data_IF_937253019360
#
_entry.id   IF_937253019360
#
_cell.length_a   1.000
_cell.length_b   1.000
_cell.length_c   1.000
_cell.angle_alpha   90.00
_cell.angle_beta   90.00
_cell.angle_gamma   90.00
#
_symmetry.space_group_name_H-M   'P 1'
#
loop_
_entity.id
_entity.type
_entity.pdbx_description
1 polymer ?
#
# COMPACT_ATOMS: atom_id res chain seq x y z
N UNK A 1 -60.84 28.41 16.10
CA UNK A 1 -60.96 29.63 15.23
C UNK A 1 -61.39 30.55 16.32
N UNK A 2 -60.26 31.56 16.62
CA UNK A 2 -60.47 32.75 17.31
C UNK A 2 -58.66 32.75 17.96
N UNK A 3 -57.37 32.70 17.37
CA UNK A 3 -56.84 34.25 16.86
C UNK A 3 -55.90 35.23 18.12
N UNK A 4 -55.21 35.00 17.80
CA UNK A 4 -53.85 36.00 18.72
C UNK A 4 -54.22 37.29 18.62
N UNK A 5 -53.63 37.76 19.83
CA UNK A 5 -52.99 39.35 20.05
C UNK A 5 -52.24 39.62 21.18
N UNK A 6 -51.31 39.61 21.83
CA UNK A 6 -50.18 40.41 21.91
C UNK A 6 -49.75 41.90 22.81
N UNK A 7 -48.76 42.52 23.20
CA UNK A 7 -48.27 43.55 24.43
C UNK A 7 -48.23 42.98 25.63
N UNK A 8 -47.30 43.42 26.77
CA UNK A 8 -46.75 44.76 26.56
C UNK A 8 -45.57 44.47 27.49
N UNK A 9 -44.01 45.38 27.20
CA UNK A 9 -43.07 45.09 28.04
C UNK A 9 -43.18 45.98 29.37
N UNK A 10 -42.49 46.15 30.29
CA UNK A 10 -42.30 47.21 31.20
C UNK A 10 -41.73 46.70 32.58
N UNK A 11 -40.45 47.27 32.83
CA UNK A 11 -39.28 47.20 33.52
C UNK A 11 -39.20 47.74 35.07
N UNK A 12 -38.91 47.15 35.88
CA UNK A 12 -37.61 48.35 36.89
C UNK A 12 -37.87 48.24 38.32
N UNK A 13 -36.56 47.32 38.84
CA UNK A 13 -35.88 47.79 39.78
C UNK A 13 -36.07 48.46 41.26
N UNK A 14 -35.78 47.62 42.22
CA UNK A 14 -34.61 48.00 43.64
C UNK A 14 -34.63 46.81 44.59
N UNK A 15 -33.70 47.00 44.53
CA UNK A 15 -32.10 47.42 45.65
C UNK A 15 -32.29 47.14 47.04
N UNK A 16 -31.47 46.08 47.75
CA UNK A 16 -31.09 46.31 48.94
C UNK A 16 -30.17 45.09 49.51
N UNK A 17 -29.17 44.61 49.73
CA UNK A 17 -28.06 45.31 51.04
C UNK A 17 -28.48 44.79 52.26
N UNK A 18 -27.98 44.08 53.17
CA UNK A 18 -26.09 43.28 53.16
C UNK A 18 -26.16 43.22 54.63
N UNK A 19 -24.73 41.83 54.45
CA UNK A 19 -24.06 41.76 55.70
C UNK A 19 -24.08 39.82 55.79
N UNK A 20 -22.37 40.03 55.71
CA UNK A 20 -21.08 40.25 56.48
C UNK A 20 -20.80 38.40 56.68
N UNK A 21 -20.15 37.70 56.97
CA UNK A 21 -18.63 36.88 57.41
C UNK A 21 -17.94 36.54 56.92
N UNK A 22 -16.25 36.56 57.09
CA UNK A 22 -15.56 36.54 56.76
C UNK A 22 -15.23 34.68 56.31
N UNK A 23 -14.65 34.36 55.52
CA UNK A 23 -13.10 33.59 56.24
C UNK A 23 -12.88 32.20 54.82
N UNK A 24 -11.99 32.20 54.21
CA UNK A 24 -11.01 31.08 53.38
C UNK A 24 -11.25 31.35 52.52
N UNK A 25 -9.88 32.00 51.35
CA UNK A 25 -9.37 30.78 50.28
C UNK A 25 -8.68 29.82 50.44
N UNK A 26 -8.44 29.02 49.31
CA UNK A 26 -7.33 28.97 48.70
C UNK A 26 -7.56 29.08 47.12
N UNK A 27 -7.53 30.27 45.75
CA UNK A 27 -6.40 30.29 44.77
C UNK A 27 -6.75 28.57 43.53
N UNK A 28 -7.78 29.71 43.26
CA UNK A 28 -8.02 29.09 42.35
C UNK A 28 -6.64 29.63 40.94
N UNK A 29 -6.19 28.48 40.37
CA UNK A 29 -4.96 28.98 39.58
C UNK A 29 -5.96 28.62 38.33
N UNK A 30 -6.25 29.67 37.42
CA UNK A 30 -6.89 29.89 36.08
C UNK A 30 -5.52 30.01 35.17
N UNK A 31 -5.07 28.61 34.67
CA UNK A 31 -4.07 28.73 33.44
C UNK A 31 -5.46 28.69 32.31
N UNK A 32 -4.97 29.68 31.57
CA UNK A 32 -5.52 30.74 30.07
C UNK A 32 -4.91 29.21 29.18
N UNK A 33 -5.38 28.94 27.85
CA UNK A 33 -5.29 28.14 27.01
C UNK A 33 -3.74 28.70 26.30
N UNK A 34 -2.94 28.07 26.10
CA UNK A 34 -1.65 28.12 25.38
C UNK A 34 -2.08 28.38 23.93
N UNK A 35 -1.82 29.42 23.03
CA UNK A 35 -2.13 29.43 21.54
C UNK A 35 -1.56 28.09 20.89
N UNK A 36 -2.16 27.59 20.10
CA UNK A 36 -1.53 26.78 19.17
C UNK A 36 -0.68 27.04 17.98
N UNK A 37 0.84 26.76 18.50
CA UNK A 37 1.91 27.59 17.65
C UNK A 37 1.11 26.95 16.18
N UNK A 38 1.07 27.61 15.34
CA UNK A 38 1.24 27.53 13.90
C UNK A 38 2.66 27.03 13.34
N UNK A 39 3.84 25.98 13.17
CA UNK A 39 4.07 25.22 12.54
C UNK A 39 4.38 25.84 11.31
N UNK A 40 5.22 26.65 10.45
CA UNK A 40 5.19 26.92 9.09
C UNK A 40 4.91 25.89 8.55
N UNK A 41 4.31 25.77 7.01
CA UNK A 41 4.53 24.90 5.97
C UNK A 41 5.85 24.51 5.41
N UNK A 42 7.54 25.00 5.46
CA UNK A 42 8.39 23.82 4.96
C UNK A 42 8.65 23.14 5.39
N UNK A 43 8.57 22.73 7.01
CA UNK A 43 9.42 21.34 7.44
C UNK A 43 8.40 20.32 7.43
N UNK A 44 7.12 20.04 6.80
CA UNK A 44 6.45 18.77 5.61
C UNK A 44 7.25 18.53 4.77
N UNK A 45 7.15 19.48 4.00
CA UNK A 45 8.07 19.41 2.33
C UNK A 45 9.23 19.36 2.39
N UNK A 46 10.01 19.42 2.67
CA UNK A 46 11.44 19.28 3.13
C UNK A 46 11.59 17.45 3.53
N UNK A 47 10.96 17.34 4.14
CA UNK A 47 11.22 15.88 4.83
C UNK A 47 10.83 14.93 3.74
N UNK A 48 9.80 15.38 3.19
CA UNK A 48 8.68 14.29 2.05
C UNK A 48 9.69 14.62 0.91
N UNK A 49 10.34 15.65 0.39
CA UNK A 49 10.79 15.62 -0.71
C UNK A 49 12.61 15.13 -0.79
N UNK A 50 12.93 14.65 1.24
CA UNK A 50 14.05 14.07 0.84
C UNK A 50 13.86 12.64 1.06
N UNK A 51 12.35 12.21 1.19
CA UNK A 51 12.40 10.60 1.33
C UNK A 51 11.84 10.14 0.06
N UNK A 52 11.30 10.86 -0.77
CA UNK A 52 11.25 10.77 -2.26
C UNK A 52 12.73 10.45 -3.07
N UNK A 53 13.38 11.13 -2.93
CA UNK A 53 14.73 11.22 -3.26
C UNK A 53 15.84 10.14 -3.25
N UNK A 54 15.62 9.67 -1.69
CA UNK A 54 16.28 8.62 -1.49
C UNK A 54 15.36 7.12 -1.71
N UNK A 55 14.24 7.20 -1.73
CA UNK A 55 13.73 6.19 -2.38
C UNK A 55 13.97 6.20 -4.07
N UNK A 56 14.29 7.16 -4.57
CA UNK A 56 14.10 7.03 -5.88
C UNK A 56 15.46 6.42 -6.29
N UNK A 57 16.75 7.02 -5.55
CA UNK A 57 17.93 6.51 -5.67
C UNK A 57 17.80 4.77 -5.31
N UNK A 58 17.23 4.49 -4.39
CA UNK A 58 17.38 2.94 -3.93
C UNK A 58 16.81 2.23 -4.63
N UNK A 59 15.57 2.56 -5.04
CA UNK A 59 15.06 2.07 -6.17
C UNK A 59 16.19 1.60 -7.93
N UNK A 60 16.65 2.73 -7.91
CA UNK A 60 17.40 2.56 -8.95
C UNK A 60 18.94 1.65 -8.57
N UNK A 61 19.79 1.62 -7.87
CA UNK A 61 20.46 0.94 -7.05
C UNK A 61 20.22 -0.85 -7.26
N UNK A 62 18.77 -1.13 -6.81
CA UNK A 62 18.07 -2.56 -6.94
C UNK A 62 17.66 -2.47 -7.87
N UNK A 63 18.04 -1.94 -9.07
CA UNK A 63 16.97 -2.54 -10.29
C UNK A 63 19.07 -2.30 -11.07
N UNK A 64 20.07 -1.81 -10.74
CA UNK A 64 20.93 -1.85 -11.12
C UNK A 64 21.76 -3.38 -10.83
N UNK A 65 21.27 -3.76 -9.34
CA UNK A 65 21.84 -4.83 -9.46
C UNK A 65 21.55 -6.08 -9.95
N UNK A 66 20.43 -5.89 -10.37
CA UNK A 66 19.33 -6.93 -10.66
C UNK A 66 19.95 -7.28 -12.24
N UNK A 67 20.15 -6.16 -12.94
CA UNK A 67 20.47 -6.31 -14.22
C UNK A 67 22.09 -6.05 -14.85
N UNK A 68 22.55 -5.66 -13.88
CA UNK A 68 24.57 -6.13 -13.51
C UNK A 68 24.95 -6.72 -12.50
N UNK A 69 25.22 -7.71 -13.77
CA UNK A 69 26.49 -8.94 -13.01
C UNK A 69 27.94 -7.97 -12.25
N UNK A 70 28.06 -8.33 -11.55
CA UNK A 70 30.07 -7.95 -11.19
C UNK A 70 30.84 -8.05 -11.99
N UNK A 71 31.10 -7.13 -12.81
CA UNK A 71 32.01 -7.65 -14.00
C UNK A 71 32.92 -5.84 -14.42
N UNK A 72 33.65 -5.15 -14.88
CA UNK A 72 34.02 -4.07 -15.01
C UNK A 72 33.62 -3.16 -16.23
N UNK A 73 33.23 -4.13 -17.34
CA UNK A 73 32.22 -4.02 -18.38
C UNK A 73 30.41 -3.37 -17.78
N UNK A 74 30.54 -3.88 -16.97
CA UNK A 74 29.58 -3.82 -16.20
C UNK A 74 29.29 -2.03 -15.33
N UNK A 75 30.73 -2.03 -14.89
CA UNK A 75 30.72 -1.08 -14.39
C UNK A 75 29.82 0.45 -15.00
N UNK A 76 30.42 0.86 -16.07
CA UNK A 76 29.87 1.79 -17.11
C UNK A 76 29.00 1.68 -17.63
N UNK A 77 28.02 0.59 -17.54
CA UNK A 77 26.61 -0.02 -18.18
C UNK A 77 25.68 0.82 -16.72
N UNK A 78 26.38 0.45 -15.73
CA UNK A 78 25.34 0.49 -14.39
C UNK A 78 25.67 1.91 -14.23
N UNK A 79 26.43 2.49 -14.41
CA UNK A 79 26.92 4.18 -14.04
C UNK A 79 26.21 4.49 -15.53
N UNK A 80 26.25 4.67 -16.56
CA UNK A 80 25.10 4.81 -17.49
C UNK A 80 23.62 5.21 -17.49
N UNK A 81 22.88 3.82 -16.84
CA UNK A 81 22.01 3.28 -16.39
C UNK A 81 21.60 3.96 -15.13
N UNK A 82 22.21 4.28 -14.41
CA UNK A 82 22.03 5.28 -13.00
C UNK A 82 21.65 6.64 -13.00
N UNK A 83 22.53 7.26 -14.06
CA UNK A 83 22.55 8.16 -14.50
C UNK A 83 21.73 9.32 -15.26
N UNK A 84 21.70 8.08 -16.55
CA UNK A 84 20.41 8.09 -17.56
C UNK A 84 19.19 8.08 -17.84
N UNK A 85 18.85 6.89 -16.66
CA UNK A 85 17.92 6.72 -16.23
C UNK A 85 16.95 7.03 -14.20
N UNK A 86 17.98 8.60 -13.55
CA UNK A 86 17.50 9.11 -12.82
C UNK A 86 16.66 10.30 -13.27
N UNK A 87 15.54 10.49 -12.31
CA UNK A 87 14.58 11.59 -12.43
C UNK A 87 15.35 12.79 -13.12
N UNK A 88 16.07 13.42 -12.24
CA UNK A 88 16.82 14.29 -12.49
C UNK A 88 17.67 14.70 -13.80
N UNK A 89 17.87 13.62 -14.52
CA UNK A 89 18.69 13.21 -15.84
C UNK A 89 17.36 13.59 -17.22
N UNK A 90 16.03 13.16 -16.86
CA UNK A 90 14.96 12.83 -17.81
C UNK A 90 14.85 14.01 -19.13
N UNK A 91 15.57 15.59 -18.81
CA UNK A 91 15.37 16.18 -19.85
C UNK A 91 16.97 16.00 -20.82
N UNK A 92 17.84 15.51 -19.81
CA UNK A 92 19.53 15.85 -20.28
C UNK A 92 19.53 14.94 -21.52
N UNK A 93 20.74 15.75 -22.76
CA UNK A 93 21.29 15.41 -23.72
C UNK A 93 21.86 14.00 -23.58
N UNK A 94 22.21 12.95 -24.20
CA UNK A 94 22.81 12.28 -24.23
C UNK A 94 24.54 12.25 -23.99
N UNK A 95 24.37 13.65 -24.46
CA UNK A 95 25.85 14.62 -24.69
C UNK A 95 25.91 14.80 -23.33
N UNK A 96 25.37 15.29 -22.19
CA UNK A 96 25.74 15.94 -20.82
C UNK A 96 25.90 14.77 -19.93
N UNK A 97 25.09 13.38 -20.21
CA UNK A 97 25.44 12.06 -19.16
C UNK A 97 26.31 11.53 -19.73
N UNK A 98 27.29 11.77 -20.90
CA UNK A 98 28.71 11.12 -21.49
C UNK A 98 29.42 11.72 -21.34
N UNK A 99 29.39 13.44 -20.39
CA UNK A 99 30.13 14.37 -20.06
C UNK A 99 30.48 13.84 -18.19
N UNK A 100 29.24 13.93 -17.56
CA UNK A 100 29.39 13.79 -16.47
C UNK A 100 29.92 11.89 -16.16
N UNK A 101 29.57 11.07 -16.90
CA UNK A 101 30.35 9.02 -17.10
C UNK A 101 31.80 10.10 -17.24
N UNK A 102 32.24 10.71 -18.04
CA UNK A 102 34.05 11.34 -18.04
C UNK A 102 34.36 11.76 -17.10
N UNK A 103 33.76 12.66 -16.48
CA UNK A 103 34.37 12.87 -15.02
C UNK A 103 34.19 12.29 -14.00
N UNK A 104 33.12 11.34 -13.91
CA UNK A 104 33.15 10.20 -13.31
C UNK A 104 34.50 8.87 -13.07
N UNK A 105 34.70 8.45 -14.75
CA UNK A 105 35.17 7.55 -15.21
C UNK A 105 36.92 8.10 -15.59
N UNK A 106 36.69 9.09 -15.80
CA UNK A 106 38.00 9.09 -15.97
C UNK A 106 39.08 9.39 -17.46
N UNK A 107 37.76 8.79 -18.71
CA UNK A 107 38.54 8.34 -19.85
C UNK A 107 36.91 7.66 -20.44
N UNK A 108 35.56 8.32 -20.01
CA UNK A 108 34.51 7.84 -20.80
C UNK A 108 34.66 8.31 -22.78
N UNK A 109 34.57 7.96 -23.30
CA UNK A 109 34.07 8.09 -25.12
C UNK A 109 33.02 8.65 -25.11
N UNK A 110 32.23 10.15 -25.30
CA UNK A 110 31.49 10.58 -25.55
C UNK A 110 30.56 9.63 -26.61
N UNK A 111 31.03 9.34 -27.78
CA UNK A 111 30.68 9.15 -29.13
C UNK A 111 30.73 7.53 -28.73
N UNK A 112 30.58 6.87 -27.42
CA UNK A 112 30.19 5.80 -27.17
C UNK A 112 29.00 5.72 -26.40
N UNK A 113 28.19 6.87 -26.24
CA UNK A 113 26.85 6.67 -25.19
C UNK A 113 26.15 5.88 -25.78
N UNK A 114 25.85 6.13 -27.13
CA UNK A 114 24.18 5.64 -27.74
C UNK A 114 24.78 3.67 -27.58
N UNK A 115 25.90 3.52 -27.97
CA UNK A 115 26.50 2.05 -27.84
C UNK A 115 26.04 1.38 -26.30
N UNK A 116 26.11 2.22 -25.22
CA UNK A 116 25.98 1.90 -24.24
C UNK A 116 25.31 1.64 -23.51
N UNK A 117 24.29 2.53 -23.63
CA UNK A 117 22.75 2.69 -23.88
C UNK A 117 22.20 1.62 -24.11
N UNK A 118 22.55 1.02 -25.57
CA UNK A 118 21.78 0.14 -26.34
C UNK A 118 21.89 -1.38 -25.62
N UNK A 119 23.24 -1.33 -24.64
CA UNK A 119 23.22 -2.85 -23.83
C UNK A 119 22.80 -2.43 -22.47
N UNK A 120 22.86 -1.30 -22.05
CA UNK A 120 21.20 -1.02 -21.09
C UNK A 120 20.15 -1.75 -21.17
N UNK A 121 19.85 -1.37 -22.36
CA UNK A 121 18.42 -1.35 -22.77
C UNK A 121 17.76 -3.59 -23.17
N UNK A 122 18.98 -3.59 -23.51
CA UNK A 122 19.64 -4.95 -23.94
C UNK A 122 19.37 -6.24 -22.92
N UNK A 123 20.02 -5.66 -21.25
CA UNK A 123 20.57 -6.52 -20.04
C UNK A 123 18.61 -6.27 -19.11
N UNK A 124 18.27 -4.95 -19.69
CA UNK A 124 17.24 -4.44 -18.88
C UNK A 124 15.68 -5.07 -19.47
N UNK A 125 15.84 -5.18 -21.05
CA UNK A 125 14.87 -6.54 -21.48
C UNK A 125 15.10 -7.53 -21.26
N UNK A 126 16.35 -7.92 -21.17
CA UNK A 126 16.35 -9.63 -20.65
C UNK A 126 16.07 -10.10 -19.52
N UNK A 127 16.28 -8.95 -18.45
CA UNK A 127 15.45 -9.20 -17.11
C UNK A 127 14.32 -8.96 -17.10
N UNK A 128 13.28 -7.68 -17.45
CA UNK A 128 12.03 -7.54 -17.69
C UNK A 128 11.14 -7.01 -18.33
N UNK A 129 12.01 -8.00 -19.26
CA UNK A 129 11.06 -7.91 -20.74
C UNK A 129 9.65 -8.63 -20.88
N UNK A 130 9.33 -9.80 -19.74
CA UNK A 130 7.82 -10.70 -19.45
C UNK A 130 7.53 -9.27 -19.14
N UNK A 131 7.58 -9.18 -17.92
CA UNK A 131 6.66 -7.71 -17.19
C UNK A 131 6.83 -6.54 -18.19
N UNK A 132 7.11 -6.26 -19.44
CA UNK A 132 7.33 -4.94 -19.45
C UNK A 132 6.36 -5.36 -20.66
N UNK A 133 6.30 -6.28 -21.77
CA UNK A 133 5.19 -7.26 -22.29
C UNK A 133 3.62 -7.00 -21.57
N UNK A 134 3.50 -7.94 -20.58
CA UNK A 134 2.28 -7.86 -19.55
C UNK A 134 1.72 -6.52 -19.62
N UNK A 135 2.56 -5.15 -19.32
CA UNK A 135 2.30 -3.71 -19.30
C UNK A 135 2.22 -3.32 -20.87
N UNK A 136 2.36 -3.73 -21.56
CA UNK A 136 1.77 -3.30 -23.28
C UNK A 136 3.05 -2.67 -24.02
N UNK A 137 3.91 -2.73 -23.06
CA UNK A 137 5.33 -1.96 -23.33
C UNK A 137 6.43 -2.95 -24.57
N UNK A 138 6.09 -2.31 -25.46
CA UNK A 138 6.95 -3.42 -26.84
C UNK A 138 7.98 -2.24 -27.50
N UNK A 139 8.76 -2.52 -28.10
CA UNK A 139 10.10 -1.60 -28.28
C UNK A 139 10.99 -2.62 -29.61
N UNK A 140 10.33 -3.59 -30.02
CA UNK A 140 10.36 -4.54 -30.86
C UNK A 140 10.21 -3.42 -32.25
N UNK A 141 11.71 -3.19 -32.89
CA UNK A 141 12.44 -2.29 -34.01
C UNK A 141 11.31 -2.07 -35.08
N UNK A 142 10.27 -1.14 -35.07
CA UNK A 142 9.94 -0.74 -36.63
C UNK A 142 11.69 0.20 -36.76
N UNK A 143 12.32 -1.14 -37.98
CA UNK A 143 13.18 -0.83 -38.67
C UNK A 143 13.16 1.09 -38.86
N UNK A 144 14.17 1.75 -38.72
CA UNK A 144 14.14 3.04 -38.93
C UNK A 144 14.52 3.90 -37.64
N UNK A 145 15.15 5.12 -38.06
CA UNK A 145 15.01 6.30 -36.86
C UNK A 145 13.86 6.36 -36.31
N UNK A 146 13.62 6.23 -34.62
CA UNK A 146 12.41 6.60 -34.36
C UNK A 146 11.43 7.76 -34.97
N UNK A 147 10.43 7.75 -35.38
CA UNK A 147 9.85 9.29 -36.04
C UNK A 147 9.79 10.06 -35.31
N UNK A 148 9.52 10.13 -34.00
CA UNK A 148 9.39 11.06 -33.06
C UNK A 148 10.39 10.81 -31.59
N UNK A 149 10.96 11.62 -30.99
CA UNK A 149 12.13 11.34 -29.60
C UNK A 149 11.44 10.58 -28.92
N UNK A 150 9.98 11.50 -28.25
CA UNK A 150 8.99 10.31 -27.97
C UNK A 150 8.97 8.88 -27.79
N UNK A 151 9.89 8.29 -29.09
CA UNK A 151 9.33 6.99 -29.08
C UNK A 151 10.86 6.14 -29.17
N UNK A 152 11.97 6.87 -27.91
CA UNK A 152 13.45 6.20 -28.53
C UNK A 152 12.97 5.15 -27.45
N UNK A 153 13.35 3.73 -27.61
CA UNK A 153 13.65 2.93 -26.98
C UNK A 153 13.58 3.45 -25.52
N UNK A 154 15.28 4.44 -24.95
CA UNK A 154 15.38 4.25 -23.38
C UNK A 154 14.38 5.21 -22.91
N UNK A 155 13.74 6.45 -23.77
CA UNK A 155 12.37 6.81 -22.85
C UNK A 155 11.18 5.73 -22.68
N UNK A 156 10.86 4.96 -23.65
CA UNK A 156 9.77 3.69 -23.28
C UNK A 156 10.29 3.02 -22.23
N UNK A 157 11.54 2.30 -22.14
CA UNK A 157 11.88 1.75 -20.80
C UNK A 157 11.86 2.95 -19.53
N UNK A 158 12.17 4.54 -19.69
CA UNK A 158 12.35 5.03 -18.52
C UNK A 158 10.95 4.93 -18.01
N UNK A 159 9.98 5.45 -18.90
CA UNK A 159 8.38 5.54 -18.84
C UNK A 159 8.02 4.29 -18.12
N UNK A 160 8.32 3.10 -18.35
CA UNK A 160 8.03 1.97 -17.77
C UNK A 160 8.10 1.56 -16.55
N UNK A 161 9.68 2.41 -16.35
CA UNK A 161 10.52 2.04 -15.00
C UNK A 161 10.14 3.03 -13.98
N UNK A 162 9.34 4.48 -14.13
CA UNK A 162 9.00 5.28 -13.21
C UNK A 162 7.55 5.59 -12.96
N UNK A 163 6.42 5.03 -13.88
CA UNK A 163 5.44 4.66 -14.16
C UNK A 163 4.43 3.55 -14.00
N UNK A 164 5.30 2.17 -14.10
CA UNK A 164 4.93 1.01 -13.27
C UNK A 164 5.56 0.64 -12.10
N UNK A 165 7.13 0.36 -13.20
CA UNK A 165 8.09 -0.69 -12.25
C UNK A 165 8.16 0.05 -10.39
N UNK A 166 8.49 1.53 -10.38
CA UNK A 166 8.76 2.13 -9.08
C UNK A 166 7.44 2.12 -8.47
N UNK A 167 6.53 2.72 -8.84
CA UNK A 167 5.11 2.56 -7.77
C UNK A 167 5.31 1.05 -7.42
N UNK A 168 4.79 -0.10 -8.11
CA UNK A 168 4.94 -1.27 -8.00
C UNK A 168 5.94 -1.75 -6.62
N UNK A 169 7.24 -1.50 -6.70
CA UNK A 169 8.32 -1.35 -5.65
C UNK A 169 8.25 -0.69 -4.26
N UNK A 170 7.75 0.52 -4.54
CA UNK A 170 7.28 1.29 -3.97
C UNK A 170 6.60 0.84 -2.72
N UNK A 171 4.96 -0.13 -3.66
CA UNK A 171 4.21 -0.38 -3.00
C UNK A 171 4.50 -1.83 -2.33
N UNK A 172 5.68 -2.95 -2.82
CA UNK A 172 6.38 -4.13 -2.03
C UNK A 172 6.44 -3.63 -0.71
N UNK A 173 7.76 -2.50 -0.85
CA UNK A 173 8.17 -2.02 0.63
C UNK A 173 6.92 -1.24 1.06
N UNK A 174 5.91 -1.00 0.95
CA UNK A 174 4.88 -0.51 1.78
C UNK A 174 4.24 -2.08 2.78
N UNK A 175 4.29 -2.72 1.77
CA UNK A 175 3.69 -4.22 2.08
C UNK A 175 4.43 -4.84 3.29
N UNK A 176 5.98 -5.39 3.04
CA UNK A 176 6.77 -5.68 3.67
C UNK A 176 7.10 -4.80 5.08
N UNK A 177 7.03 -3.55 5.15
CA UNK A 177 7.24 -3.07 6.62
C UNK A 177 5.53 -3.26 7.27
N UNK A 178 4.32 -3.39 6.90
CA UNK A 178 3.24 -3.44 7.60
C UNK A 178 3.53 -4.93 8.21
N UNK A 179 3.98 -5.97 7.23
CA UNK A 179 3.91 -7.52 7.54
C UNK A 179 4.90 -7.63 8.69
N UNK A 180 6.28 -7.18 8.63
CA UNK A 180 7.35 -6.61 10.08
C UNK A 180 6.59 -5.91 11.21
N UNK A 181 5.37 -5.08 10.85
CA UNK A 181 4.76 -4.89 12.13
C UNK A 181 3.81 -5.69 12.89
N UNK A 182 3.26 -6.74 12.26
CA UNK A 182 2.05 -7.46 12.27
C UNK A 182 2.62 -8.48 13.01
N UNK A 183 1.34 -8.51 13.88
CA UNK A 183 1.48 -10.38 14.75
C UNK A 183 1.28 -11.28 13.74
N UNK A 184 1.37 -13.00 14.28
CA UNK A 184 0.94 -13.76 13.55
C UNK A 184 0.12 -14.63 14.16
N UNK A 185 -0.42 -14.91 15.07
CA UNK A 185 -0.96 -15.77 16.17
C UNK A 185 -1.83 -16.41 14.77
N UNK A 186 -1.32 -18.45 15.11
CA UNK A 186 -1.59 -18.85 14.28
C UNK A 186 -3.43 -19.51 14.07
N UNK A 187 -3.99 -18.86 15.07
CA UNK A 187 -5.40 -18.64 15.22
C UNK A 187 -6.51 -18.01 14.50
N UNK A 188 -5.36 -16.33 13.95
CA UNK A 188 -6.17 -15.25 13.33
C UNK A 188 -7.22 -15.22 12.40
N UNK A 189 -6.60 -16.00 11.55
CA UNK A 189 -7.56 -16.46 10.07
C UNK A 189 -7.48 -17.99 10.06
N UNK A 190 -8.48 -18.35 9.89
CA UNK A 190 -8.76 -19.75 8.84
C UNK A 190 -9.54 -20.20 8.01
N UNK A 191 -9.35 -21.22 7.34
CA UNK A 191 -10.25 -21.17 6.64
C UNK A 191 -11.14 -22.82 6.85
N UNK A 192 -12.20 -22.97 6.64
CA UNK A 192 -13.07 -24.28 6.87
C UNK A 192 -13.70 -24.53 5.39
N UNK A 193 -13.48 -25.61 5.10
CA UNK A 193 -13.85 -26.05 3.91
C UNK A 193 -15.51 -26.36 4.46
N UNK A 194 -16.40 -26.24 3.29
CA UNK A 194 -17.90 -26.66 3.29
C UNK A 194 -18.21 -27.33 4.35
N UNK A 195 -18.83 -27.51 5.15
CA UNK A 195 -19.14 -28.51 6.68
C UNK A 195 -20.07 -29.58 6.29
N UNK A 196 -20.48 -29.80 4.79
CA UNK A 196 -21.41 -31.20 4.24
C UNK A 196 -19.73 -31.94 4.00
N UNK A 197 -18.61 -31.81 4.19
CA UNK A 197 -17.27 -32.76 3.94
C UNK A 197 -17.19 -32.90 5.74
N UNK A 198 -17.79 -34.20 6.12
CA UNK A 198 -17.74 -34.67 7.48
C UNK A 198 -16.84 -36.21 7.71
N UNK A 199 -15.59 -35.80 8.52
CA UNK A 199 -15.03 -36.77 8.71
C UNK A 199 -14.27 -36.36 9.54
N UNK A 200 -13.17 -37.99 10.21
CA UNK A 200 -12.68 -37.25 11.57
C UNK A 200 -11.22 -37.50 10.86
N UNK A 201 -10.58 -36.04 10.75
CA UNK A 201 -9.85 -36.00 10.25
C UNK A 201 -8.25 -35.61 11.26
N UNK A 202 -7.22 -36.83 11.25
CA UNK A 202 -6.35 -36.50 12.18
C UNK A 202 -5.09 -35.46 11.90
N UNK A 203 -5.04 -34.50 12.10
CA UNK A 203 -3.67 -34.41 11.58
C UNK A 203 -2.41 -34.70 11.77
N UNK A 204 -1.59 -34.27 10.53
CA UNK A 204 0.00 -34.56 10.77
C UNK A 204 0.60 -34.27 11.51
N UNK A 205 1.42 -34.70 12.30
CA UNK A 205 2.36 -33.77 13.58
C UNK A 205 3.15 -32.90 12.88
N UNK A 206 2.82 -32.00 13.51
CA UNK A 206 3.66 -30.16 13.06
C UNK A 206 4.73 -30.17 12.49
N UNK A 207 5.09 -30.28 11.12
CA UNK A 207 6.21 -29.38 10.56
C UNK A 207 5.79 -27.54 10.87
N UNK A 208 6.55 -26.85 10.63
CA UNK A 208 6.39 -25.73 10.30
C UNK A 208 6.20 -24.95 8.86
N UNK A 209 5.39 -25.81 8.36
CA UNK A 209 4.86 -25.82 6.89
C UNK A 209 3.85 -24.80 7.17
N UNK A 210 3.75 -23.59 6.03
CA UNK A 210 2.95 -22.80 5.98
C UNK A 210 0.99 -23.83 5.75
N UNK A 211 0.53 -23.05 5.92
CA UNK A 211 -0.89 -23.65 6.10
C UNK A 211 -1.95 -23.37 4.84
N UNK A 212 -1.80 -25.13 3.97
CA UNK A 212 -2.31 -25.25 3.19
C UNK A 212 -3.98 -25.13 2.55
N UNK A 213 -4.03 -24.52 1.54
CA UNK A 213 -5.38 -23.92 0.96
C UNK A 213 -5.51 -25.14 -0.25
N UNK A 214 -6.38 -25.57 -0.74
CA UNK A 214 -7.43 -26.63 -1.96
C UNK A 214 -7.44 -25.76 -3.01
N UNK A 215 -6.79 -25.89 -4.21
CA UNK A 215 -7.39 -25.09 -5.49
C UNK A 215 -8.83 -25.53 -5.87
N UNK A 216 -9.67 -24.23 -5.67
CA UNK A 216 -11.25 -24.33 -6.23
C UNK A 216 -12.23 -25.50 -5.36
N UNK A 217 -11.32 -25.32 -4.05
CA UNK A 217 -12.68 -25.78 -2.74
C UNK A 217 -12.91 -24.48 -2.25
N UNK A 218 -14.38 -24.74 -2.01
CA UNK A 218 -15.30 -23.58 -1.24
C UNK A 218 -15.04 -23.45 0.47
N UNK A 219 -14.57 -22.94 0.49
CA UNK A 219 -14.55 -22.16 2.66
C UNK A 219 -15.16 -21.17 2.93
N UNK A 220 -15.41 -21.21 3.92
CA UNK A 220 -15.92 -20.13 5.26
C UNK A 220 -14.56 -19.82 5.54
N UNK A 221 -13.95 -18.37 5.58
CA UNK A 221 -13.19 -17.80 5.88
C UNK A 221 -13.45 -17.40 7.87
N UNK A 222 -12.56 -17.68 8.71
CA UNK A 222 -12.61 -17.06 10.08
C UNK A 222 -11.91 -16.17 10.07
N UNK A 223 -12.12 -14.91 11.06
CA UNK A 223 -11.37 -13.76 11.22
C UNK A 223 -11.19 -13.83 12.67
N UNK A 224 -10.58 -13.93 13.76
CA UNK A 224 -10.48 -14.12 15.46
C UNK A 224 -9.43 -13.49 15.64
N UNK A 225 -9.84 -12.48 15.92
CA UNK A 225 -8.95 -10.47 16.55
C UNK A 225 -9.22 -10.67 17.98
N UNK A 226 -8.31 -10.79 18.82
CA UNK A 226 -8.19 -10.44 20.21
C UNK A 226 -8.13 -9.07 20.61
N UNK A 227 -8.85 -7.81 19.80
CA UNK A 227 -8.55 -6.58 20.24
C UNK A 227 -9.42 -5.88 20.70
N UNK A 228 -9.21 -4.77 21.35
CA UNK A 228 -10.16 -3.25 21.50
C UNK A 228 -10.83 -2.73 20.34
N UNK A 229 -10.35 -2.56 19.46
CA UNK A 229 -10.37 -2.04 18.39
C UNK A 229 -11.94 -2.35 17.27
N UNK A 230 -12.56 -1.57 16.87
CA UNK A 230 -13.92 -1.90 16.45
C UNK A 230 -13.86 -2.13 14.83
N UNK A 231 -13.22 -1.71 13.90
CA UNK A 231 -13.05 -2.51 12.65
C UNK A 231 -12.18 -2.39 12.11
N UNK A 232 -11.99 -3.66 11.20
CA UNK A 232 -11.44 -4.59 10.10
C UNK A 232 -11.42 -3.60 8.75
N UNK A 233 -9.58 -3.79 8.25
CA UNK A 233 -9.16 -3.48 6.89
C UNK A 233 -8.47 -4.70 6.80
N UNK A 234 -9.14 -6.07 6.15
CA UNK A 234 -8.41 -6.78 5.28
C UNK A 234 -7.89 -7.00 4.15
N UNK A 235 -6.85 -7.00 3.96
CA UNK A 235 -6.14 -6.94 2.51
C UNK A 235 -5.82 -8.44 2.14
N UNK A 236 -5.78 -8.44 1.17
CA UNK A 236 -5.21 -10.02 0.40
C UNK A 236 -4.33 -10.02 -1.10
N UNK A 237 -3.29 -10.66 -0.87
CA UNK A 237 -2.17 -10.66 -2.06
C UNK A 237 -1.62 -11.77 -2.15
N UNK A 238 -2.51 -12.14 -3.88
CA UNK A 238 -2.16 -13.55 -4.72
C UNK A 238 -0.84 -13.24 -5.42
N UNK A 239 -0.79 -14.18 -6.51
CA UNK A 239 -0.18 -13.87 -7.32
C UNK A 239 0.17 -13.10 -8.19
N UNK A 240 -1.47 -13.05 -9.11
CA UNK A 240 -1.60 -11.79 -9.93
C UNK A 240 -2.81 -11.27 -9.29
N UNK A 241 -3.30 -10.98 -7.98
CA UNK A 241 -4.61 -10.74 -7.32
C UNK A 241 -4.26 -9.60 -6.51
N UNK A 242 -4.93 -8.39 -5.78
CA UNK A 242 -4.28 -7.75 -4.81
C UNK A 242 -6.27 -7.40 -4.51
N UNK A 243 -6.74 -7.80 -3.42
CA UNK A 243 -8.35 -7.01 -3.30
C UNK A 243 -8.23 -7.07 -1.96
N UNK A 244 -9.07 -5.52 -1.78
CA UNK A 244 -10.09 -5.71 -0.17
C UNK A 244 -10.72 -6.39 0.06
N UNK A 245 -10.49 -7.50 1.15
CA UNK A 245 -11.56 -8.47 1.38
C UNK A 245 -12.83 -7.68 2.53
N UNK A 246 -12.28 -7.23 3.13
CA UNK A 246 -13.08 -6.37 4.23
C UNK A 246 -12.81 -5.24 4.19
N UNK A 247 -13.50 -3.43 4.40
CA UNK A 247 -15.09 -3.97 4.20
C UNK A 247 -15.15 -4.29 2.01
N UNK A 248 -15.92 -5.43 1.69
CA UNK A 248 -16.48 -5.39 0.67
C UNK A 248 -17.40 -6.06 0.25
N UNK A 249 -18.02 -5.42 -0.88
CA UNK A 249 -19.57 -6.35 -1.05
C UNK A 249 -19.43 -7.92 -1.51
N UNK A 250 -18.33 -8.48 -2.02
CA UNK A 250 -17.88 -9.36 -2.48
C UNK A 250 -17.80 -10.12 -1.39
N UNK A 251 -17.59 -10.16 0.18
CA UNK A 251 -17.32 -10.94 0.97
C UNK A 251 -17.67 -10.80 2.56
N UNK A 252 -17.68 -8.87 2.44
CA UNK A 252 -17.84 -8.69 4.32
C UNK A 252 -18.35 -6.90 3.83
N UNK A 253 -19.49 -6.64 3.52
CA UNK A 253 -20.07 -5.64 3.70
C UNK A 253 -20.00 -4.78 4.89
N UNK A 254 -19.83 -5.51 6.13
CA UNK A 254 -19.93 -4.85 7.40
C UNK A 254 -18.57 -5.27 8.22
N UNK A 255 -17.31 -3.94 8.25
CA UNK A 255 -16.23 -3.93 8.58
C UNK A 255 -16.08 -3.85 10.38
N UNK A 256 -17.59 -3.96 10.87
CA UNK A 256 -17.22 -3.85 12.11
C UNK A 256 -16.88 -4.90 13.12
N UNK A 257 -16.28 -5.36 13.64
CA UNK A 257 -16.04 -6.18 14.75
C UNK A 257 -17.00 -6.24 16.04
N UNK A 258 -18.01 -6.39 15.79
CA UNK A 258 -18.89 -6.72 16.93
C UNK A 258 -18.82 -8.25 17.32
N UNK A 259 -18.21 -9.14 17.05
CA UNK A 259 -18.07 -10.39 17.83
C UNK A 259 -16.69 -10.79 17.81
N UNK A 260 -16.31 -12.18 18.56
CA UNK A 260 -14.71 -12.58 18.69
C UNK A 260 -14.19 -13.06 17.19
N UNK A 261 -15.13 -13.23 16.57
CA UNK A 261 -15.35 -13.74 14.90
C UNK A 261 -15.96 -13.55 14.15
N UNK A 262 -15.27 -12.75 13.16
CA UNK A 262 -15.61 -12.59 12.00
C UNK A 262 -15.98 -13.76 10.56
N UNK A 263 -17.11 -13.97 10.47
CA UNK A 263 -17.28 -15.41 9.50
C UNK A 263 -17.40 -14.09 7.83
N UNK A 264 -16.72 -14.76 7.34
CA UNK A 264 -16.88 -14.41 5.85
C UNK A 264 -17.20 -15.56 4.58
N UNK A 265 -17.81 -15.74 3.97
CA UNK A 265 -18.64 -14.72 3.65
C UNK A 265 -19.68 -14.01 4.03
N UNK A 266 -19.86 -12.50 4.33
CA UNK A 266 -20.94 -12.51 5.72
C UNK A 266 -22.64 -12.37 4.64
N UNK A 267 -23.24 -12.54 5.72
CA UNK A 267 -24.77 -12.43 5.32
C UNK A 267 -24.75 -11.06 4.60
N UNK A 268 -25.65 -11.00 3.54
CA UNK A 268 -25.66 -9.86 2.31
C UNK A 268 -24.70 -9.56 1.43
N UNK A 269 -23.44 -10.26 1.65
CA UNK A 269 -22.35 -10.28 0.65
C UNK A 269 -22.93 -10.54 -0.80
N UNK A 270 -21.84 -10.68 -1.85
CA UNK A 270 -22.54 -11.38 -2.99
C UNK A 270 -22.15 -12.62 -3.46
N UNK A 271 -20.71 -13.44 -2.58
CA UNK A 271 -20.30 -14.39 -2.60
C UNK A 271 -20.90 -15.64 -1.12
N UNK A 272 -21.40 -16.50 -1.72
CA UNK A 272 -21.53 -17.51 -0.88
C UNK A 272 -20.43 -18.54 -0.27
N UNK A 273 -19.44 -18.27 -0.86
CA UNK A 273 -18.03 -18.87 -0.72
C UNK A 273 -17.13 -18.20 -1.10
N UNK A 274 -16.13 -18.41 -0.31
CA UNK A 274 -14.55 -18.25 -1.29
C UNK A 274 -13.58 -19.07 -1.45
N UNK A 275 -13.20 -18.70 -2.76
CA UNK A 275 -12.49 -19.89 -3.50
C UNK A 275 -11.37 -19.18 -4.54
N UNK A 276 -10.13 -19.96 -4.42
CA UNK A 276 -8.92 -20.21 -4.93
C UNK A 276 -8.29 -20.47 -6.48
N UNK A 277 -8.47 -20.05 -7.10
CA UNK A 277 -8.13 -20.57 -8.83
C UNK A 277 -6.98 -20.54 -9.24
N UNK A 278 -5.77 -20.40 -8.39
CA UNK A 278 -4.70 -20.18 -8.68
C UNK A 278 -3.70 -20.55 -7.73
N UNK A 279 -2.84 -21.65 -8.18
CA UNK A 279 -1.56 -22.44 -7.20
C UNK A 279 -0.77 -21.22 -6.79
N UNK A 280 -0.23 -21.36 -5.64
CA UNK A 280 0.61 -20.24 -5.41
C UNK A 280 0.38 -20.00 -3.50
N UNK A 281 1.24 -18.59 -3.45
CA UNK A 281 1.08 -18.04 -2.18
C UNK A 281 -0.17 -17.14 -2.18
N UNK A 282 -1.02 -17.61 -0.66
CA UNK A 282 -1.74 -16.19 -0.91
C UNK A 282 -1.09 -15.64 0.51
N UNK A 283 -1.52 -14.33 0.78
CA UNK A 283 -1.21 -13.53 1.95
C UNK A 283 -2.34 -12.40 2.04
N UNK A 284 -2.56 -12.41 3.34
CA UNK A 284 -3.37 -12.13 4.24
C UNK A 284 -2.68 -11.14 5.31
N UNK A 285 -3.18 -9.47 5.43
CA UNK A 285 -2.95 -8.40 6.65
C UNK A 285 -4.48 -7.82 6.56
N UNK A 286 -4.58 -7.79 7.95
CA UNK A 286 -5.75 -7.10 8.71
C UNK A 286 -4.72 -6.08 9.57
N UNK A 287 -5.51 -4.84 9.27
CA UNK A 287 -5.54 -3.89 10.11
C UNK A 287 -6.15 -3.24 11.10
N UNK A 288 -6.26 -3.28 12.38
CA UNK A 288 -7.79 -3.18 13.32
C UNK A 288 -7.33 -1.73 13.55
N UNK A 289 -8.59 -0.78 13.60
CA UNK A 289 -8.67 0.32 13.35
C UNK A 289 -9.45 1.17 14.25
N UNK A 290 -9.96 2.08 15.10
CA UNK A 290 -10.59 2.39 16.06
C UNK A 290 -11.96 3.31 15.20
N UNK A 291 -11.67 4.00 14.14
CA UNK A 291 -12.65 4.44 13.13
C UNK A 291 -12.53 3.85 11.87
N UNK A 292 -13.87 3.71 10.94
CA UNK A 292 -13.48 3.47 9.65
C UNK A 292 -12.93 4.53 8.58
N UNK A 293 -12.67 3.59 7.89
CA UNK A 293 -11.83 4.39 6.78
C UNK A 293 -13.08 5.24 6.02
N UNK A 294 -12.58 6.59 5.47
CA UNK A 294 -13.58 7.04 5.13
C UNK A 294 -13.24 7.28 3.52
N UNK A 295 -12.78 6.31 2.72
CA UNK A 295 -12.83 6.22 1.04
C UNK A 295 -13.75 5.55 0.20
N UNK A 296 -13.75 6.45 -0.62
CA UNK A 296 -14.69 6.06 -1.57
C UNK A 296 -14.74 4.51 -2.23
N UNK A 297 -13.77 3.95 -2.24
CA UNK A 297 -12.95 2.86 -2.70
C UNK A 297 -13.16 1.80 -1.81
N UNK A 298 -13.59 2.31 -0.74
CA UNK A 298 -13.84 1.50 0.54
C UNK A 298 -15.01 0.96 0.54
N UNK A 299 -15.82 1.85 -0.10
CA UNK A 299 -17.50 1.79 0.66
C UNK A 299 -17.94 0.70 -0.32
N UNK A 300 -18.55 -0.55 0.41
CA UNK A 300 -19.22 -1.68 -0.28
C UNK A 300 -20.31 -1.22 -1.15
N UNK A 301 -19.56 -1.80 -2.71
CA UNK A 301 -20.76 -1.54 -4.05
C UNK A 301 -20.77 -2.66 -4.81
N UNK A 302 -21.57 -2.52 -5.85
CA UNK A 302 -22.20 -3.90 -6.75
C UNK A 302 -21.11 -3.68 -7.91
N UNK A 303 -20.50 -2.38 -7.70
CA UNK A 303 -19.59 -2.32 -9.14
C UNK A 303 -18.11 -2.64 -8.74
N UNK A 304 -17.62 -2.35 -8.01
CA UNK A 304 -16.49 -2.74 -7.45
C UNK A 304 -16.45 -3.80 -6.34
N UNK A 305 -17.10 -5.34 -6.51
CA UNK A 305 -17.29 -5.93 -5.14
C UNK A 305 -16.24 -6.21 -4.06
N UNK A 306 -15.23 -6.70 -4.77
CA UNK A 306 -14.04 -6.63 -4.01
C UNK A 306 -12.74 -5.85 -4.79
N UNK A 307 -12.97 -4.67 -3.88
CA UNK A 307 -11.99 -3.18 -4.56
C UNK A 307 -10.41 -3.79 -4.42
N UNK A 308 -10.04 -3.51 -5.54
CA UNK A 308 -8.44 -3.46 -6.18
C UNK A 308 -7.55 -2.62 -5.19
N UNK A 309 -6.81 -2.92 -4.51
CA UNK A 309 -5.48 -1.90 -4.42
C UNK A 309 -4.44 -1.56 -4.98
N UNK A 310 -4.26 -0.97 -5.31
CA UNK A 310 -3.46 -0.44 -6.26
C UNK A 310 -2.48 1.02 -5.34
N UNK A 311 -1.24 0.98 -6.33
CA UNK A 311 -0.49 2.09 -6.08
C UNK A 311 -0.56 3.12 -5.33
N UNK A 312 -1.68 4.36 -5.46
CA UNK A 312 -2.39 4.97 -5.84
C UNK A 312 -3.30 4.80 -4.31
N UNK A 313 -4.02 3.73 -4.24
CA UNK A 313 -5.23 3.48 -3.17
C UNK A 313 -4.57 3.02 -1.75
N UNK A 314 -2.94 2.18 -2.25
CA UNK A 314 -2.34 1.73 -0.92
C UNK A 314 -1.07 2.76 -0.40
N UNK A 315 -1.24 3.78 -1.54
CA UNK A 315 -0.29 5.21 -0.96
C UNK A 315 -1.41 6.15 -0.13
N UNK A 316 -2.63 6.44 -0.60
CA UNK A 316 -3.67 7.07 0.21
C UNK A 316 -4.07 6.53 1.56
N UNK A 317 -3.83 5.09 1.53
CA UNK A 317 -3.87 4.35 2.75
C UNK A 317 -2.88 4.66 3.71
N UNK A 318 -1.79 4.89 3.30
CA UNK A 318 -0.82 4.61 4.31
C UNK A 318 -0.22 5.77 4.47
N UNK A 319 -0.48 7.09 4.10
CA UNK A 319 -0.55 8.36 4.38
C UNK A 319 -2.07 8.50 5.33
N UNK A 320 -2.67 8.10 5.62
CA UNK A 320 -3.59 7.97 6.60
C UNK A 320 -3.64 7.33 7.70
N UNK A 321 -2.81 6.69 7.52
CA UNK A 321 -2.28 5.15 8.79
C UNK A 321 -1.48 6.17 9.75
N UNK A 322 -0.23 7.14 8.84
CA UNK A 322 0.68 7.64 9.20
C UNK A 322 1.71 7.04 9.85
N UNK A 323 2.84 7.67 9.28
CA UNK A 323 4.08 7.22 9.70
C UNK A 323 4.51 7.10 11.19
N UNK A 324 3.69 7.45 12.11
CA UNK A 324 4.01 6.94 13.63
C UNK A 324 3.24 5.44 14.03
N UNK A 325 3.17 4.70 13.08
CA UNK A 325 2.93 2.88 13.05
C UNK A 325 3.49 2.26 14.03
N UNK A 326 3.65 2.84 15.02
CA UNK A 326 3.93 2.45 16.64
C UNK A 326 2.40 1.51 17.48
N UNK A 327 1.52 2.24 16.87
CA UNK A 327 0.09 2.06 17.68
C UNK A 327 -0.92 1.38 16.74
N UNK A 328 -0.31 0.89 15.48
CA UNK A 328 -0.76 0.29 14.42
C UNK A 328 -0.96 -1.51 14.97
N UNK A 329 -2.04 -1.67 15.29
CA UNK A 329 -2.20 -3.24 15.29
C UNK A 329 -2.68 -3.64 13.47
N UNK A 330 -2.08 -4.60 13.64
CA UNK A 330 -1.61 -5.56 11.84
C UNK A 330 -1.47 -6.85 12.56
N UNK A 331 -1.89 -7.72 11.59
CA UNK A 331 -1.92 -9.43 11.70
C UNK A 331 -2.30 -9.97 10.42
N UNK A 332 -0.70 -10.46 10.33
CA UNK A 332 -0.52 -11.06 9.28
C UNK A 332 -0.18 -12.68 8.99
N UNK A 333 -0.78 -13.42 8.04
CA UNK A 333 -0.80 -14.94 7.68
C UNK A 333 -0.87 -15.14 6.06
N UNK A 334 0.25 -16.00 5.82
CA UNK A 334 0.48 -16.41 4.36
C UNK A 334 -0.32 -18.02 4.31
N UNK A 335 -0.86 -18.27 3.49
CA UNK A 335 -1.05 -19.68 3.01
C UNK A 335 -0.41 -19.83 1.61
N UNK A 336 -0.23 -21.38 1.73
CA UNK A 336 0.38 -22.07 0.29
C UNK A 336 -1.30 -22.72 -0.67
N UNK A 337 -1.48 -22.34 -1.17
CA UNK A 337 -2.66 -22.64 -2.25
C UNK A 337 -1.91 -24.40 -3.61
N UNK A 338 -2.56 -24.93 -2.79
CA UNK A 338 -2.37 -25.98 -4.34
C UNK A 338 -3.36 -26.75 -4.76
N UNK A 339 -3.08 -27.69 -5.66
CA UNK A 339 -3.89 -28.97 -6.51
C UNK A 339 -4.77 -29.63 -5.53
N UNK A 340 -5.97 -29.64 -5.75
CA UNK A 340 -6.68 -30.94 -5.16
C UNK A 340 -6.51 -31.81 -4.62
N UNK A 341 -5.78 -32.54 -5.34
CA UNK A 341 -5.04 -33.86 -5.67
C UNK A 341 -3.84 -33.73 -4.59
N UNK A 342 -3.17 -32.68 -4.15
CA UNK A 342 -2.18 -32.52 -2.80
C UNK A 342 -2.62 -31.81 -1.76
N UNK A 343 -4.03 -31.92 -1.46
CA UNK A 343 -4.59 -31.21 -0.21
C UNK A 343 -4.76 -32.58 0.87
N UNK A 344 -5.12 -33.79 0.26
CA UNK A 344 -5.64 -34.83 0.79
C UNK A 344 -4.50 -35.31 2.09
#
# INVERSE_FOLDING_TARGET
MRTLREQLMGVKYHRLEAYSTSCLLPLASCLLPTPYSLLPAPFLMINTMTNQQSQQQQFLAEIADQIFSISKSSETQKLCFLLRFSPENWQEENVEIAREMDEKLGGFNEQSINATLAEVLKKLKKQFGEEMNKNGVNWENKRGRPADEKQSPWRIAYSWLWEHKFPYWQMDGLWQTLIKKATSPSHWLRFTPDPNHKGLVVPPGKKDEPPVIGLNIPYSMHVELDCDQQHLLLLNRGLDTKYVVCPSQAFAPVNRLKDKTMLMPQSGAMCEEIKFDTVGQEEFLAIVLEESLDFPWLTPNQEEPAPIWNPERLKELWTMLGEDSNNLQAFYRSFQVVEASAYN
#
